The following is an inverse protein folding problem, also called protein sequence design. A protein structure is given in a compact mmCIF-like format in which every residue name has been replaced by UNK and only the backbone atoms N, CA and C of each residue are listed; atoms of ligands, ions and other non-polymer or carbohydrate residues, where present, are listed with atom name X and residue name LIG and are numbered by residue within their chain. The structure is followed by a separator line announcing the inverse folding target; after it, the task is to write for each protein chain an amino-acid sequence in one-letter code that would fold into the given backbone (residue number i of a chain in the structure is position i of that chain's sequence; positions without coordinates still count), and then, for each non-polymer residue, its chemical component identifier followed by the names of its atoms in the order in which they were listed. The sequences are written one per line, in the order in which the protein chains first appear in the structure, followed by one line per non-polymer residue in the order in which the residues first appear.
data_IF_063653204915
#
_entry.id   IF_063653204915
#
_cell.length_a   1.000
_cell.length_b   1.000
_cell.length_c   1.000
_cell.angle_alpha   90.00
_cell.angle_beta   90.00
_cell.angle_gamma   90.00
#
_symmetry.space_group_name_H-M   'P 1'
#
loop_
_entity.id
_entity.type
_entity.pdbx_description
1 polymer ?
#
# COMPACT_ATOMS: atom_id res chain seq x y z
N UNK A 1 23.74 -5.33 -6.18
CA UNK A 1 22.93 -5.76 -5.32
C UNK A 1 21.29 -5.32 -5.53
N UNK A 2 20.19 -5.18 -6.15
CA UNK A 2 19.13 -4.89 -5.46
C UNK A 2 18.48 -5.15 -4.80
N UNK A 3 18.36 -5.37 -3.69
CA UNK A 3 17.22 -6.10 -2.81
C UNK A 3 16.07 -5.90 -3.03
N UNK A 4 15.30 -6.79 -4.10
CA UNK A 4 14.08 -7.06 -4.28
C UNK A 4 13.06 -6.92 -2.88
N UNK A 5 11.97 -6.52 -2.61
CA UNK A 5 11.21 -6.38 -1.72
C UNK A 5 9.76 -6.35 -2.00
N UNK A 6 9.03 -7.24 -1.20
CA UNK A 6 7.33 -7.05 -1.02
C UNK A 6 6.45 -6.60 0.26
N UNK A 7 6.20 -5.53 0.50
CA UNK A 7 5.46 -5.09 1.30
C UNK A 7 3.75 -4.97 1.07
N UNK A 8 3.20 -5.44 1.77
CA UNK A 8 1.53 -5.21 2.01
C UNK A 8 1.35 -3.70 3.21
N UNK A 9 0.60 -3.06 2.68
CA UNK A 9 0.28 -2.10 3.32
C UNK A 9 -1.32 -2.12 3.29
N UNK A 10 -2.07 -1.43 4.56
CA UNK A 10 -3.46 -0.44 4.44
C UNK A 10 -3.10 1.03 4.31
N UNK A 11 -3.75 1.41 3.48
CA UNK A 11 -3.75 2.88 3.01
C UNK A 11 -5.49 3.38 3.45
N UNK A 12 -5.59 4.32 4.12
CA UNK A 12 -6.79 5.15 4.74
C UNK A 12 -6.72 6.21 4.62
N UNK A 13 -7.68 6.77 3.60
CA UNK A 13 -7.60 8.29 3.33
C UNK A 13 -8.81 9.24 3.00
N UNK A 14 -9.29 10.10 3.24
CA UNK A 14 -10.17 11.31 2.58
C UNK A 14 -10.62 10.50 1.17
N UNK A 15 -11.99 9.98 1.04
CA UNK A 15 -12.71 9.64 -0.20
C UNK A 15 -11.95 10.69 -1.42
N UNK A 16 -12.11 11.99 -1.08
CA UNK A 16 -11.50 12.91 -2.34
C UNK A 16 -10.15 12.45 -2.80
N UNK A 17 -9.34 12.06 -1.43
CA UNK A 17 -7.73 11.90 -1.61
C UNK A 17 -7.00 10.61 -3.09
N UNK A 18 -8.15 9.68 -3.02
CA UNK A 18 -8.39 8.48 -3.39
C UNK A 18 -7.38 8.16 -4.66
N UNK A 19 -7.47 9.14 -5.74
CA UNK A 19 -7.52 10.26 -7.18
C UNK A 19 -5.34 9.90 -7.00
N UNK A 20 -5.51 11.00 -6.20
CA UNK A 20 -4.06 11.49 -5.63
C UNK A 20 -3.19 10.23 -4.78
N UNK A 21 -3.83 9.45 -4.24
CA UNK A 21 -3.05 8.12 -3.66
C UNK A 21 -2.68 7.57 -4.91
N UNK A 22 -3.44 7.36 -5.99
CA UNK A 22 -3.47 6.26 -7.46
C UNK A 22 -1.79 7.10 -8.29
N UNK A 23 -2.87 8.15 -8.01
CA UNK A 23 -1.53 9.05 -8.86
C UNK A 23 0.06 9.17 -8.84
N UNK A 24 0.16 9.17 -7.18
CA UNK A 24 1.53 8.82 -6.58
C UNK A 24 2.06 7.50 -7.23
N UNK A 25 1.07 6.02 -6.86
CA UNK A 25 1.23 5.03 -7.08
C UNK A 25 2.16 4.92 -8.51
N UNK A 26 1.36 5.54 -10.17
CA UNK A 26 1.46 5.88 -10.60
C UNK A 26 3.15 6.63 -11.34
N UNK A 27 3.64 7.52 -10.43
CA UNK A 27 4.80 8.26 -10.49
C UNK A 27 5.77 7.25 -10.18
N UNK A 28 5.50 6.33 -9.19
CA UNK A 28 7.21 5.33 -9.47
C UNK A 28 6.66 4.09 -10.12
N UNK A 29 7.25 3.74 -11.41
CA UNK A 29 6.93 2.69 -12.42
C UNK A 29 8.12 1.99 -12.17
N UNK A 30 8.88 2.14 -11.28
CA UNK A 30 9.83 1.02 -11.06
C UNK A 30 9.69 0.16 -9.51
N UNK A 31 8.71 0.96 -8.91
CA UNK A 31 7.54 -0.01 -7.71
C UNK A 31 6.84 -0.60 -8.36
N UNK A 32 6.29 -2.12 -8.69
CA UNK A 32 5.01 -2.59 -8.87
C UNK A 32 3.99 -2.34 -7.15
N UNK A 33 2.76 -2.00 -8.01
CA UNK A 33 1.46 -2.15 -7.03
C UNK A 33 0.48 -2.69 -7.41
N UNK A 34 -0.07 -3.41 -6.31
CA UNK A 34 -1.46 -3.86 -7.00
C UNK A 34 -2.50 -3.71 -6.30
N UNK A 35 -3.73 -3.02 -6.07
CA UNK A 35 -4.42 -3.29 -5.29
C UNK A 35 -5.09 -4.54 -4.93
N UNK A 36 -5.29 -4.88 -3.77
CA UNK A 36 -5.74 -5.90 -3.28
C UNK A 36 -6.90 -5.97 -2.71
N UNK A 37 -7.37 -4.69 -2.41
CA UNK A 37 -8.80 -4.62 -1.90
C UNK A 37 -9.14 -3.19 -1.81
N UNK A 38 -9.95 -2.94 -2.37
CA UNK A 38 -10.33 -1.17 -1.92
C UNK A 38 -11.90 -1.07 -1.46
N UNK A 39 -12.03 -0.18 -0.81
CA UNK A 39 -13.61 0.22 -0.04
C UNK A 39 -14.05 1.42 0.19
N UNK A 40 -14.57 2.04 -0.97
CA UNK A 40 -15.49 3.11 -0.62
C UNK A 40 -16.11 3.54 0.20
N UNK A 41 -16.52 4.47 0.85
CA UNK A 41 -17.48 4.94 1.78
C UNK A 41 -17.57 6.08 1.10
N UNK A 42 -18.64 7.11 2.02
CA UNK A 42 -19.57 8.28 1.41
C UNK A 42 -18.33 9.15 2.03
N UNK A 43 -17.58 8.79 3.04
CA UNK A 43 -16.54 9.82 4.43
C UNK A 43 -15.16 9.31 3.49
N UNK A 44 -14.59 8.30 2.98
CA UNK A 44 -13.50 7.97 3.22
C UNK A 44 -13.02 6.74 2.44
N UNK A 45 -11.92 5.99 2.12
CA UNK A 45 -11.21 5.18 1.46
C UNK A 45 -10.19 4.12 1.92
N UNK A 46 -10.45 3.25 1.80
CA UNK A 46 -9.57 1.99 2.23
C UNK A 46 -9.01 1.23 1.28
N UNK A 47 -7.60 1.49 1.11
CA UNK A 47 -6.78 0.50 -0.11
C UNK A 47 -5.98 -0.51 0.94
N UNK A 48 -5.55 -1.74 0.45
CA UNK A 48 -4.55 -2.43 0.70
C UNK A 48 -4.32 -3.17 -0.49
N UNK A 49 -2.59 -2.18 -0.60
CA UNK A 49 -2.23 -2.30 -1.53
C UNK A 49 -0.74 -3.59 -0.90
N UNK A 50 -0.27 -4.25 -2.18
CA UNK A 50 0.92 -5.18 -2.11
C UNK A 50 1.73 -4.03 -3.09
N UNK A 51 3.08 -3.79 -2.51
CA UNK A 51 3.73 -2.63 -3.19
C UNK A 51 5.22 -3.85 -3.27
N UNK A 52 5.89 -4.08 -4.75
CA UNK A 52 7.02 -5.00 -4.79
C UNK A 52 7.67 -3.98 -5.66
N UNK A 53 9.21 -4.15 -5.35
CA UNK A 53 10.20 -3.37 -6.12
C UNK A 53 11.46 -3.08 -4.97
N UNK A 54 12.38 -2.36 -5.78
CA UNK A 54 13.40 -1.65 -4.54
C UNK A 54 12.81 -0.48 -3.34
N UNK A 55 13.21 -1.42 -2.49
CA UNK A 55 13.06 -0.48 -0.80
C UNK A 55 12.88 0.60 -0.74
N UNK A 56 14.03 1.47 -1.23
CA UNK A 56 13.89 3.06 -1.37
C UNK A 56 12.64 3.20 -1.86
N UNK A 57 12.58 3.28 -3.12
CA UNK A 57 11.16 3.32 -4.18
C UNK A 57 9.62 2.71 -3.51
N UNK A 58 9.67 2.03 -2.70
CA UNK A 58 8.62 1.71 -1.91
C UNK A 58 8.33 2.48 -0.63
N UNK A 59 9.36 2.74 0.03
CA UNK A 59 9.29 3.34 1.30
C UNK A 59 8.84 5.59 1.10
N UNK A 60 9.50 5.57 -0.53
CA UNK A 60 9.32 6.84 -1.26
C UNK A 60 7.84 7.10 -1.54
N UNK A 61 7.40 6.34 -2.18
CA UNK A 61 5.89 6.22 -2.57
C UNK A 61 5.04 6.26 -1.35
N UNK A 62 5.29 5.15 -0.09
CA UNK A 62 4.63 5.37 0.99
C UNK A 62 4.93 6.74 1.85
N UNK A 63 5.89 7.62 1.83
CA UNK A 63 6.41 8.71 2.47
C UNK A 63 5.40 10.03 1.17
N UNK A 64 5.31 9.90 0.14
CA UNK A 64 4.33 10.92 -0.59
C UNK A 64 3.03 10.40 -0.19
N UNK A 65 2.49 9.03 0.16
CA UNK A 65 1.18 8.81 0.30
C UNK A 65 1.05 9.56 1.44
N UNK A 66 1.66 9.35 2.33
CA UNK A 66 1.68 9.86 3.89
C UNK A 66 1.68 11.38 4.14
N UNK A 67 1.96 12.14 3.26
CA UNK A 67 2.19 13.49 2.94
C UNK A 67 0.81 14.31 2.15
N UNK A 68 0.37 12.89 1.63
CA UNK A 68 -1.07 13.58 0.94
C UNK A 68 -2.12 13.22 2.52
N UNK A 69 -1.94 13.15 3.56
CA UNK A 69 -2.61 12.76 4.74
C UNK A 69 -3.47 11.83 4.83
N UNK A 70 -2.90 10.36 4.21
CA UNK A 70 -3.22 9.40 4.25
C UNK A 70 -2.04 8.57 5.25
N UNK A 71 -3.42 7.93 5.73
CA UNK A 71 -2.59 6.79 7.28
C UNK A 71 -2.11 5.26 6.37
N UNK A 72 -1.23 5.20 6.71
CA UNK A 72 -0.03 3.75 5.89
C UNK A 72 -0.15 3.50 7.31
N UNK A 73 -0.45 1.96 7.00
CA UNK A 73 -0.04 0.57 8.50
C UNK A 73 0.41 -0.32 7.61
N UNK A 74 1.98 -0.85 8.11
CA UNK A 74 2.16 -2.06 7.33
C UNK A 74 1.49 -2.88 8.34
N UNK A 75 1.10 -3.83 7.23
CA UNK A 75 0.27 -5.37 7.25
C UNK A 75 1.10 -6.91 7.61
N UNK A 76 0.84 -7.62 8.47
CA UNK A 76 1.75 -8.50 8.14
C UNK A 76 1.14 -9.11 6.92
N UNK A 77 1.90 -9.80 6.15
CA UNK A 77 1.73 -10.24 4.68
C UNK A 77 0.27 -10.74 4.49
N UNK A 78 -0.19 -10.31 4.01
CA UNK A 78 -1.52 -11.00 3.42
C UNK A 78 -0.96 -11.31 2.58
N UNK A 79 -1.61 -12.97 2.69
CA UNK A 79 -1.13 -14.00 1.73
C UNK A 79 -1.80 -13.67 0.44
N UNK A 80 -1.61 -14.19 -0.69
CA UNK A 80 -2.19 -14.16 -1.96
C UNK A 80 -3.97 -13.95 -1.82
N UNK A 81 -4.67 -14.89 -1.05
CA UNK A 81 -5.73 -15.05 -0.77
C UNK A 81 -6.60 -14.27 0.48
N UNK A 82 -6.14 -12.69 0.55
CA UNK A 82 -6.37 -11.82 1.86
C UNK A 82 -6.40 -12.52 2.95
N UNK A 83 -6.80 -13.60 3.32
CA UNK A 83 -5.58 -13.99 5.12
C UNK A 83 -4.66 -13.38 5.42
N UNK A 84 -4.55 -12.68 6.63
CA UNK A 84 -3.31 -12.00 7.24
C UNK A 84 -3.06 -13.34 7.67
N UNK A 85 -1.21 -13.62 7.25
CA UNK A 85 -0.81 -14.87 8.06
C UNK A 85 -0.49 -14.85 9.62
N UNK A 86 -1.50 -14.76 10.51
CA UNK A 86 -1.43 -14.69 11.69
C UNK A 86 0.00 -15.78 12.38
N UNK A 87 1.33 -15.35 12.89
CA UNK A 87 2.22 -15.82 12.94
C UNK A 87 1.17 -17.29 13.60
N UNK A 88 1.10 -18.34 13.88
CA UNK A 88 1.17 -19.63 14.15
C UNK A 88 2.45 -20.12 14.67
N UNK A 89 3.00 -19.25 15.48
CA UNK A 89 4.72 -19.96 16.13
C UNK A 89 4.38 -20.92 16.82
N UNK A 90 4.49 -22.24 16.64
CA UNK A 90 5.11 -22.92 17.46
C UNK A 90 5.93 -23.09 18.35
#
# INVERSE_FOLDING_TARGET
MSLHEKKSVHVDCRRERVSAVLDVLRGYPDADFRICQGKLSASGARLDLLLAGQRILIEEALAAIRNLGARVEYIPSIGADGRTLSALST
#
